data_IF_696757596531
#
_entry.id   IF_696757596531
#
_cell.length_a   1.000
_cell.length_b   1.000
_cell.length_c   1.000
_cell.angle_alpha   90.00
_cell.angle_beta   90.00
_cell.angle_gamma   90.00
#
_symmetry.space_group_name_H-M   'P 1'
#
loop_
_entity.id
_entity.type
_entity.pdbx_description
1 polymer ?
#
# COMPACT_ATOMS: atom_id res chain seq x y z
N UNK A 1 -19.01 20.01 31.00
CA UNK A 1 -17.58 20.45 30.54
C UNK A 1 -17.33 19.44 28.79
N UNK A 2 -17.64 20.20 27.26
CA UNK A 2 -16.92 19.91 26.33
C UNK A 2 -16.27 19.55 25.75
N UNK A 3 -15.88 18.22 25.66
CA UNK A 3 -14.36 17.83 24.83
C UNK A 3 -14.24 18.71 23.57
N UNK A 4 -13.59 19.76 23.07
CA UNK A 4 -13.93 20.11 21.61
C UNK A 4 -12.62 19.01 21.20
N UNK A 5 -13.11 18.05 20.22
CA UNK A 5 -12.01 16.99 19.44
C UNK A 5 -11.29 18.41 18.68
N UNK A 6 -9.96 18.57 18.20
CA UNK A 6 -9.23 19.17 17.60
C UNK A 6 -9.52 18.80 16.52
N UNK A 7 -9.44 19.65 15.50
CA UNK A 7 -9.23 19.21 14.11
C UNK A 7 -8.47 19.01 13.57
N UNK A 8 -8.18 17.33 12.85
CA UNK A 8 -6.86 16.70 12.73
C UNK A 8 -6.21 17.33 11.44
N UNK A 9 -5.16 17.80 11.54
CA UNK A 9 -4.55 17.80 10.84
C UNK A 9 -5.01 18.12 9.06
N UNK A 10 -5.14 18.71 8.25
CA UNK A 10 -5.20 18.70 6.63
C UNK A 10 -3.77 18.38 6.27
N UNK A 11 -4.41 17.13 5.64
CA UNK A 11 -2.91 16.61 4.68
C UNK A 11 -2.33 15.72 5.52
N UNK A 12 -2.26 15.19 6.62
CA UNK A 12 -1.25 14.21 7.19
C UNK A 12 -1.31 13.21 6.80
N UNK A 13 -0.17 12.52 5.56
CA UNK A 13 -0.15 11.32 5.12
C UNK A 13 0.29 10.61 5.77
N UNK A 14 -0.22 9.88 7.06
CA UNK A 14 0.25 9.85 8.32
C UNK A 14 -0.66 8.98 9.36
N UNK A 15 -1.91 8.57 8.62
CA UNK A 15 -2.86 7.71 9.60
C UNK A 15 -3.74 6.43 8.87
N UNK A 16 -2.20 5.89 7.93
CA UNK A 16 -3.15 4.86 7.31
C UNK A 16 -3.78 4.96 5.98
N UNK A 17 -3.99 6.21 5.20
CA UNK A 17 -4.55 6.75 3.94
C UNK A 17 -3.48 7.69 3.41
N UNK A 18 -3.54 7.82 2.17
CA UNK A 18 -2.78 8.71 1.29
C UNK A 18 -3.58 9.54 0.30
N UNK A 19 -4.34 10.82 0.10
CA UNK A 19 -4.86 11.31 -0.29
C UNK A 19 -4.48 11.90 -1.94
N UNK A 20 -4.76 12.12 -2.83
CA UNK A 20 -4.21 12.79 -3.91
C UNK A 20 -5.56 12.79 -5.03
N UNK A 21 -5.45 13.62 -6.31
CA UNK A 21 -6.29 13.61 -7.21
C UNK A 21 -5.46 12.86 -8.54
N UNK A 22 -6.65 12.77 -9.02
CA UNK A 22 -6.36 12.77 -10.88
C UNK A 22 -7.48 12.33 -11.29
N UNK A 23 -7.26 14.33 -12.19
CA UNK A 23 -8.70 14.87 -12.97
C UNK A 23 -9.03 15.76 -11.79
N UNK A 24 -10.73 15.17 -11.89
CA UNK A 24 -11.63 15.66 -11.26
C UNK A 24 -11.76 14.47 -9.87
N UNK A 25 -11.24 13.52 -9.79
CA UNK A 25 -11.64 12.22 -8.97
C UNK A 25 -10.65 12.53 -8.22
N UNK A 26 -11.08 12.63 -6.60
CA UNK A 26 -10.30 11.97 -5.61
C UNK A 26 -10.10 10.61 -5.06
N UNK A 27 -8.93 10.59 -5.24
CA UNK A 27 -8.55 9.25 -4.85
C UNK A 27 -7.48 8.75 -3.13
N UNK A 28 -7.98 8.22 -2.95
CA UNK A 28 -7.54 7.53 -1.87
C UNK A 28 -6.99 5.99 -1.63
N UNK A 29 -5.91 6.18 -1.08
CA UNK A 29 -4.88 5.15 -0.72
C UNK A 29 -5.28 5.04 0.31
N UNK A 30 -6.02 3.47 0.68
CA UNK A 30 -5.42 2.98 2.36
C UNK A 30 -4.76 2.10 2.40
N UNK A 31 -4.33 1.95 3.66
CA UNK A 31 -3.60 1.16 4.05
C UNK A 31 -4.38 -0.16 4.98
N UNK A 32 -4.63 -1.44 4.69
CA UNK A 32 -4.79 -2.83 5.26
C UNK A 32 -3.93 -3.42 6.14
N UNK A 33 -2.64 -2.63 6.11
CA UNK A 33 -1.65 -3.42 6.87
C UNK A 33 -0.46 -3.78 5.91
N UNK A 34 0.22 -5.08 6.71
CA UNK A 34 1.50 -5.82 5.42
C UNK A 34 1.36 -7.25 6.11
N UNK A 35 2.14 -7.51 5.47
CA UNK A 35 2.33 -9.29 5.69
C UNK A 35 3.71 -9.64 5.32
N UNK A 36 4.76 -11.06 5.93
CA UNK A 36 5.48 -11.16 5.09
C UNK A 36 5.26 -11.98 3.98
N UNK A 37 5.29 -11.90 2.62
CA UNK A 37 5.18 -12.75 1.30
C UNK A 37 5.62 -14.35 1.80
N UNK A 38 6.80 -14.31 2.94
CA UNK A 38 7.38 -15.13 2.40
C UNK A 38 8.81 -15.19 1.77
N UNK A 39 10.00 -15.87 1.17
CA UNK A 39 10.98 -15.30 0.41
C UNK A 39 10.67 -15.06 -1.09
N UNK A 40 11.45 -13.85 -1.51
CA UNK A 40 10.71 -13.13 -2.49
C UNK A 40 11.61 -14.16 -3.83
N UNK A 41 12.48 -14.66 -3.06
CA UNK A 41 13.18 -15.87 -4.43
C UNK A 41 13.34 -17.40 -3.86
N UNK A 42 12.66 -17.99 -5.01
CA UNK A 42 12.15 -17.92 -6.69
C UNK A 42 10.52 -17.50 -6.78
N UNK A 43 9.65 -17.43 -5.76
CA UNK A 43 8.72 -17.25 -5.81
C UNK A 43 8.11 -15.79 -6.53
N UNK A 44 8.53 -14.78 -6.25
CA UNK A 44 8.39 -13.40 -7.40
C UNK A 44 8.84 -13.30 -7.65
N UNK A 45 9.62 -13.51 -9.13
CA UNK A 45 10.25 -13.91 -10.08
C UNK A 45 11.08 -14.81 -10.60
N UNK A 46 9.82 -15.97 -11.02
CA UNK A 46 10.44 -17.67 -11.47
C UNK A 46 11.07 -18.12 -12.49
N UNK A 47 11.91 -16.93 -12.72
CA UNK A 47 12.71 -16.96 -13.81
C UNK A 47 14.10 -17.85 -13.47
N UNK A 48 14.96 -19.16 -13.22
CA UNK A 48 15.56 -19.54 -12.94
C UNK A 48 17.14 -18.42 -13.03
N UNK A 49 17.06 -18.36 -14.16
CA UNK A 49 18.28 -17.65 -15.14
C UNK A 49 18.06 -15.98 -14.37
N UNK A 50 17.35 -15.77 -14.14
CA UNK A 50 17.42 -14.03 -13.29
C UNK A 50 17.22 -14.06 -11.97
N UNK A 51 17.87 -15.21 -10.90
CA UNK A 51 17.56 -14.58 -10.04
C UNK A 51 18.46 -13.68 -9.38
N UNK A 52 19.67 -13.91 -9.66
CA UNK A 52 21.07 -13.08 -9.44
C UNK A 52 20.84 -12.10 -9.79
N UNK A 53 20.27 -11.48 -11.01
CA UNK A 53 19.65 -10.47 -11.57
C UNK A 53 18.63 -9.71 -10.37
N UNK A 54 17.65 -10.77 -10.15
CA UNK A 54 16.52 -10.07 -9.16
C UNK A 54 17.01 -9.69 -8.03
N UNK A 55 17.75 -10.38 -7.52
CA UNK A 55 18.54 -10.29 -5.97
C UNK A 55 19.03 -8.83 -5.77
N UNK A 56 20.24 -8.86 -6.92
CA UNK A 56 21.03 -7.71 -7.40
C UNK A 56 20.07 -6.59 -7.32
N UNK A 57 18.76 -6.09 -7.72
CA UNK A 57 17.80 -5.48 -7.70
C UNK A 57 17.39 -5.05 -6.45
N UNK A 58 16.85 -5.96 -5.70
CA UNK A 58 16.52 -5.72 -4.62
C UNK A 58 17.47 -5.00 -3.62
N UNK A 59 18.81 -5.48 -3.38
CA UNK A 59 19.32 -4.77 -2.70
C UNK A 59 19.92 -3.22 -3.28
N UNK A 60 20.11 -3.20 -4.72
CA UNK A 60 20.28 -2.16 -4.97
C UNK A 60 19.19 -0.96 -4.46
N UNK A 61 18.01 -1.35 -4.29
CA UNK A 61 16.95 -0.92 -4.02
C UNK A 61 16.38 -0.61 -2.66
N UNK A 62 17.63 -1.13 -1.82
CA UNK A 62 17.80 -1.10 -0.08
C UNK A 62 16.86 -2.04 0.23
N UNK A 63 16.26 -3.13 -0.58
CA UNK A 63 14.93 -4.15 0.07
C UNK A 63 16.27 -5.17 0.32
N UNK A 64 15.26 -5.75 1.33
CA UNK A 64 15.93 -7.09 1.95
C UNK A 64 15.52 -8.77 1.69
N UNK A 65 16.13 -9.34 0.61
CA UNK A 65 15.53 -10.44 -0.14
C UNK A 65 14.71 -10.88 0.52
N UNK A 66 14.58 -11.37 1.47
CA UNK A 66 14.76 -12.54 2.83
C UNK A 66 13.77 -11.51 3.64
N UNK A 67 13.63 -10.73 4.26
CA UNK A 67 13.07 -9.72 4.80
C UNK A 67 11.68 -8.79 4.64
N UNK A 68 11.14 -9.20 3.41
CA UNK A 68 10.14 -8.14 2.88
C UNK A 68 8.87 -7.94 3.17
N UNK A 69 8.25 -6.92 3.22
CA UNK A 69 6.73 -7.01 3.33
C UNK A 69 6.37 -6.60 2.46
N UNK A 70 5.14 -7.22 2.06
CA UNK A 70 4.37 -6.93 1.15
C UNK A 70 3.14 -5.87 1.38
N UNK A 71 2.28 -5.39 1.25
CA UNK A 71 1.34 -4.39 1.39
C UNK A 71 0.09 -4.53 1.25
N UNK A 72 -0.95 -4.42 1.50
CA UNK A 72 -2.30 -4.58 1.21
C UNK A 72 -3.12 -3.27 1.07
N UNK A 73 -2.99 -2.31 -0.14
CA UNK A 73 -3.82 -1.11 -0.17
C UNK A 73 -4.62 -0.98 -1.15
N UNK A 74 -6.31 -1.05 -0.24
CA UNK A 74 -7.47 -0.88 -1.18
C UNK A 74 -7.39 0.70 -2.07
N UNK A 75 -8.25 1.08 -2.78
CA UNK A 75 -8.24 2.15 -3.23
C UNK A 75 -9.64 2.95 -3.51
N UNK A 76 -10.18 3.93 -2.58
CA UNK A 76 -11.61 4.23 -3.03
C UNK A 76 -11.43 5.91 -3.78
N UNK A 77 -11.93 5.35 -4.59
CA UNK A 77 -12.55 6.74 -5.74
C UNK A 77 -13.99 7.26 -5.33
N UNK A 78 -13.51 9.01 -5.16
CA UNK A 78 -14.73 9.61 -5.13
C UNK A 78 -14.80 10.04 -6.71
N UNK A 79 -15.98 9.64 -6.98
CA UNK A 79 -15.98 10.19 -8.88
C UNK A 79 -17.63 11.59 -8.88
N UNK A 80 -17.94 11.64 -7.41
CA UNK A 80 -18.70 12.59 -7.37
C UNK A 80 -20.18 12.06 -6.86
N UNK A 81 -20.48 11.45 -7.92
CA UNK A 81 -21.97 11.14 -8.08
C UNK A 81 -21.89 9.80 -6.91
N UNK A 82 -20.65 8.98 -7.11
CA UNK A 82 -20.98 7.74 -6.77
C UNK A 82 -19.14 7.53 -6.09
N UNK A 83 -19.21 6.57 -5.22
CA UNK A 83 -17.98 6.23 -4.89
C UNK A 83 -17.66 4.66 -5.27
N UNK A 84 -16.20 4.63 -5.88
CA UNK A 84 -16.25 3.34 -5.94
C UNK A 84 -14.97 2.47 -4.90
N UNK A 85 -14.95 1.22 -3.82
CA UNK A 85 -13.78 1.17 -3.71
C UNK A 85 -13.48 -0.16 -4.81
N UNK A 86 -12.49 -0.31 -4.72
CA UNK A 86 -11.30 -1.42 -5.73
C UNK A 86 -10.45 -2.11 -4.76
N UNK A 87 -10.89 -3.40 -4.63
CA UNK A 87 -10.11 -4.25 -3.55
C UNK A 87 -10.89 -4.37 -2.52
N UNK A 88 -10.33 -4.67 -1.53
CA UNK A 88 -11.15 -4.80 0.38
C UNK A 88 -10.21 -5.11 1.39
N UNK A 89 -9.00 -5.26 1.16
CA UNK A 89 -7.98 -5.68 1.93
C UNK A 89 -8.20 -7.39 1.82
N UNK A 90 -7.28 -8.16 3.41
CA UNK A 90 -7.21 -8.63 3.85
C UNK A 90 -8.28 -9.68 4.45
N UNK A 91 -9.57 -8.60 5.13
CA UNK A 91 -10.34 -8.66 5.95
C UNK A 91 -10.24 -9.34 7.27
N UNK A 92 -10.85 -10.13 8.13
CA UNK A 92 -10.73 -10.89 9.01
C UNK A 92 -10.02 -12.15 8.76
N UNK A 93 -8.78 -12.34 9.50
CA UNK A 93 -8.30 -13.65 9.97
C UNK A 93 -9.08 -14.96 10.52
#
# INVERSE_FOLDING_TARGET
MGRAQGRAPKGVNGGGFYRFRVGGIQVVVLSDGQSPPGPLLPNWGANPELQEVFRRTLVEHFLDPEATRNNFNPVLLDLGEARLLVDTGRGAA
#
